data_IF_583326287816
#
_entry.id   IF_583326287816
#
_cell.length_a   1.000
_cell.length_b   1.000
_cell.length_c   1.000
_cell.angle_alpha   90.00
_cell.angle_beta   90.00
_cell.angle_gamma   90.00
#
_symmetry.space_group_name_H-M   'P 1'
#
loop_
_entity.id
_entity.type
_entity.pdbx_description
1 polymer ?
#
# COMPACT_ATOMS: atom_id res chain seq x y z
N UNK A 1 -18.47 -2.82 0.21
CA UNK A 1 -17.27 -3.41 0.02
C UNK A 1 -16.25 -2.98 1.22
N UNK A 2 -15.65 -3.58 2.20
CA UNK A 2 -14.70 -3.08 3.34
C UNK A 2 -13.17 -3.46 2.44
N UNK A 3 -12.69 -1.95 3.03
CA UNK A 3 -11.13 -1.68 2.85
C UNK A 3 -10.42 -3.41 3.00
N UNK A 4 -9.50 -3.61 2.38
CA UNK A 4 -8.68 -4.54 2.49
C UNK A 4 -8.30 -4.85 3.89
N UNK A 5 -7.20 -6.00 4.48
CA UNK A 5 -6.54 -5.50 5.69
C UNK A 5 -5.20 -5.41 5.42
N UNK A 6 -4.02 -4.99 6.37
CA UNK A 6 -3.13 -4.97 6.42
C UNK A 6 -2.15 -6.33 5.70
N UNK A 7 -2.77 -7.17 6.01
CA UNK A 7 -2.09 -8.29 5.76
C UNK A 7 -2.31 -8.75 4.35
N UNK A 8 -3.46 -8.32 3.83
CA UNK A 8 -3.95 -8.52 2.19
C UNK A 8 -3.26 -7.37 0.97
N UNK A 9 -2.70 -6.44 2.20
CA UNK A 9 -2.10 -5.40 1.11
C UNK A 9 -0.29 -6.31 0.65
N UNK A 10 -0.07 -6.52 1.85
CA UNK A 10 1.27 -7.10 1.76
C UNK A 10 1.10 -7.82 0.94
N UNK A 11 0.26 -9.26 0.87
CA UNK A 11 0.28 -10.49 0.00
C UNK A 11 0.29 -9.64 -1.75
N UNK A 12 -0.73 -8.44 -1.49
CA UNK A 12 -0.36 -7.66 -2.98
C UNK A 12 0.55 -7.31 -3.29
N UNK A 13 1.52 -6.50 -2.34
CA UNK A 13 2.64 -6.01 -2.65
C UNK A 13 3.84 -6.71 -3.01
N UNK A 14 3.90 -8.16 -2.35
CA UNK A 14 4.37 -9.42 -2.47
C UNK A 14 3.79 -10.16 -3.94
N UNK A 15 2.89 -9.97 -4.55
CA UNK A 15 2.85 -10.46 -6.08
C UNK A 15 3.56 -9.39 -7.20
N UNK A 16 3.14 -8.20 -6.56
CA UNK A 16 4.17 -7.33 -7.83
C UNK A 16 5.13 -7.12 -7.47
N UNK A 17 5.80 -7.03 -6.71
CA UNK A 17 7.29 -6.82 -6.52
C UNK A 17 8.20 -8.35 -6.20
N UNK A 18 7.42 -9.44 -6.37
CA UNK A 18 7.77 -10.81 -6.23
C UNK A 18 9.36 -11.16 -4.84
N UNK A 19 8.63 -9.70 -4.28
CA UNK A 19 9.28 -10.30 -2.48
C UNK A 19 8.42 -11.16 -1.94
N UNK A 20 9.78 -12.12 -1.23
CA UNK A 20 9.22 -13.08 -0.74
C UNK A 20 8.31 -12.89 0.71
N UNK A 21 8.42 -11.88 1.38
CA UNK A 21 7.63 -11.55 2.46
C UNK A 21 7.61 -9.67 2.81
N UNK A 22 6.59 -9.42 2.80
CA UNK A 22 6.72 -7.93 2.85
C UNK A 22 6.08 -7.73 4.29
N UNK A 23 6.79 -7.23 5.49
CA UNK A 23 6.30 -7.11 6.67
C UNK A 23 5.62 -6.17 6.75
N UNK A 24 3.91 -5.73 7.42
CA UNK A 24 3.67 -4.35 7.52
C UNK A 24 4.48 -3.58 8.15
N UNK A 25 5.11 -3.56 9.42
CA UNK A 25 5.69 -3.05 10.24
C UNK A 25 7.38 -2.33 10.20
N UNK A 26 7.84 -3.20 8.59
CA UNK A 26 9.27 -3.43 7.79
C UNK A 26 9.16 -1.42 7.10
N UNK A 27 9.92 -0.97 7.43
CA UNK A 27 9.92 0.74 6.69
C UNK A 27 10.18 0.12 4.91
N UNK A 28 9.08 0.44 4.17
CA UNK A 28 9.35 0.16 3.08
C UNK A 28 10.39 0.44 1.88
N UNK A 29 11.34 1.26 1.88
CA UNK A 29 12.79 1.35 1.61
C UNK A 29 13.57 0.68 2.17
N UNK A 30 13.47 -0.32 3.01
CA UNK A 30 14.10 -1.40 3.37
C UNK A 30 13.91 -2.71 2.72
N UNK A 31 12.79 -2.60 2.27
CA UNK A 31 12.69 -3.78 1.65
C UNK A 31 12.86 -4.15 0.08
N UNK A 32 14.18 -4.88 0.03
CA UNK A 32 15.15 -4.99 -0.90
C UNK A 32 14.22 -4.78 -2.39
N UNK A 33 13.62 -6.09 -2.49
CA UNK A 33 12.95 -6.61 -3.61
C UNK A 33 11.80 -5.13 -3.54
N UNK A 34 11.33 -4.39 -3.36
CA UNK A 34 10.33 -3.47 -3.53
C UNK A 34 11.08 -1.94 -4.29
N UNK A 35 10.44 -2.14 -5.32
CA UNK A 35 11.49 -0.69 -6.06
C UNK A 35 10.10 0.23 -6.27
N UNK A 36 10.34 1.44 -6.71
CA UNK A 36 9.63 2.53 -6.85
C UNK A 36 8.13 2.23 -7.63
N UNK A 37 8.32 1.27 -8.91
CA UNK A 37 7.64 1.09 -9.85
C UNK A 37 6.50 -0.24 -8.97
N UNK A 38 7.23 -1.25 -8.43
CA UNK A 38 6.56 -2.06 -7.59
C UNK A 38 5.24 -1.46 -6.37
N UNK A 39 5.33 -0.04 -6.17
CA UNK A 39 4.91 0.56 -5.71
C UNK A 39 4.06 1.32 -5.99
N UNK A 40 3.93 1.49 -7.45
CA UNK A 40 2.88 2.45 -8.48
C UNK A 40 1.98 1.59 -8.84
N UNK A 41 2.49 0.00 -9.25
CA UNK A 41 1.76 -0.82 -10.15
C UNK A 41 0.54 -1.38 -8.83
N UNK A 42 1.64 -1.47 -7.62
CA UNK A 42 0.69 -2.08 -6.27
C UNK A 42 -0.52 -1.21 -6.24
N UNK A 43 -0.50 0.10 -6.31
CA UNK A 43 -1.43 1.19 -6.26
C UNK A 43 -2.55 1.44 -7.26
N UNK A 44 -1.97 1.19 -8.51
CA UNK A 44 -2.76 0.42 -9.75
C UNK A 44 -3.62 0.00 -9.67
N UNK A 45 -3.27 -1.38 -9.13
CA UNK A 45 -4.33 -3.05 -8.88
C UNK A 45 -5.15 -2.44 -7.77
N UNK A 46 -4.96 -1.56 -6.73
CA UNK A 46 -5.55 -1.50 -5.62
C UNK A 46 -6.70 -0.35 -6.08
N UNK A 47 -6.68 0.48 -7.00
CA UNK A 47 -7.84 1.79 -7.61
C UNK A 47 -8.26 0.82 -8.23
N UNK A 48 -7.60 0.35 -9.27
CA UNK A 48 -8.75 -0.67 -10.13
C UNK A 48 -9.63 -1.59 -9.40
N UNK A 49 -9.12 -2.06 -8.13
CA UNK A 49 -10.51 -3.06 -7.23
C UNK A 49 -11.20 -2.21 -6.41
N UNK A 50 -10.75 -1.16 -5.72
CA UNK A 50 -11.39 -0.06 -5.16
C UNK A 50 -11.43 1.57 -5.54
N UNK A 51 -12.52 1.35 -7.00
CA UNK A 51 -12.70 2.97 -7.60
C UNK A 51 -13.10 3.79 -6.90
N UNK A 52 -13.87 3.55 -5.77
CA UNK A 52 -14.41 4.42 -5.04
C UNK A 52 -13.33 5.28 -4.15
N UNK A 53 -12.58 4.58 -3.47
CA UNK A 53 -11.31 5.23 -3.07
C UNK A 53 -10.14 6.51 -3.46
N UNK A 54 -10.12 7.51 -3.22
CA UNK A 54 -9.27 8.32 -3.92
C UNK A 54 -8.05 8.08 -3.60
N UNK A 55 -7.74 7.05 -3.72
CA UNK A 55 -5.72 6.77 -3.29
C UNK A 55 -5.42 7.08 -4.60
N UNK A 56 -4.06 7.85 -4.84
CA UNK A 56 -3.31 8.21 -6.14
C UNK A 56 -1.99 8.37 -4.83
N UNK A 57 -0.47 8.64 -5.90
CA UNK A 57 0.38 8.42 -5.77
C UNK A 57 1.10 9.69 -4.40
N UNK A 58 0.37 10.46 -3.81
CA UNK A 58 0.09 10.91 -2.70
C UNK A 58 0.55 10.30 -1.53
N UNK A 59 0.20 9.27 -1.60
CA UNK A 59 0.31 8.07 -0.56
C UNK A 59 1.75 7.76 -0.04
N UNK A 60 2.50 8.06 -1.47
CA UNK A 60 3.81 8.22 -1.08
C UNK A 60 4.70 9.58 -1.58
N UNK A 61 4.23 10.25 -1.13
CA UNK A 61 5.26 12.02 -1.41
C UNK A 61 5.95 11.70 -0.59
N UNK A 62 6.08 11.54 0.87
CA UNK A 62 6.58 11.70 1.54
C UNK A 62 7.51 10.21 2.30
N UNK A 63 7.60 9.15 1.41
CA UNK A 63 8.36 7.74 1.72
C UNK A 63 9.58 8.07 2.58
N UNK A 64 9.83 7.95 3.56
CA UNK A 64 11.05 8.15 4.87
C UNK A 64 11.18 6.55 5.44
N UNK A 65 12.67 6.29 6.07
CA UNK A 65 12.61 5.45 6.77
C UNK A 65 11.68 5.02 8.06
N UNK A 66 10.24 5.40 7.94
CA UNK A 66 9.64 5.47 8.90
C UNK A 66 8.37 4.84 8.60
N UNK A 67 8.06 4.92 6.79
CA UNK A 67 7.04 4.90 6.04
C UNK A 67 7.07 3.15 5.96
N UNK A 68 5.96 2.65 6.72
CA UNK A 68 5.93 1.18 6.51
C UNK A 68 4.23 0.90 5.62
N UNK A 69 3.83 -0.19 5.50
CA UNK A 69 2.78 -0.58 5.02
C UNK A 69 1.57 -0.25 5.45
N UNK A 70 1.96 -0.44 7.23
CA UNK A 70 0.79 0.19 8.23
C UNK A 70 0.44 1.58 8.30
N UNK A 71 1.35 2.38 8.32
CA UNK A 71 1.09 3.73 7.81
C UNK A 71 0.28 3.67 6.26
N UNK A 72 1.11 3.10 5.17
CA UNK A 72 0.13 3.41 3.71
C UNK A 72 -1.42 2.79 4.23
N UNK A 73 -1.66 1.79 5.05
CA UNK A 73 -2.85 1.21 5.63
C UNK A 73 -3.79 2.57 6.08
N UNK A 74 -3.21 3.06 7.00
CA UNK A 74 -3.93 4.03 7.60
C UNK A 74 -4.02 5.34 7.01
N UNK A 75 -3.55 5.78 5.61
CA UNK A 75 -3.95 6.96 4.65
C UNK A 75 -4.66 6.34 3.96
N UNK A 76 -4.68 4.84 3.61
CA UNK A 76 -6.21 4.68 2.68
C UNK A 76 -7.39 4.32 3.81
N UNK A 77 -7.19 3.88 4.79
CA UNK A 77 -8.43 4.02 5.81
C UNK A 77 -9.08 5.56 5.83
N UNK A 78 -7.99 6.49 5.88
CA UNK A 78 -8.11 7.96 5.90
C UNK A 78 -9.05 8.66 4.64
N UNK A 79 -9.03 8.23 3.94
CA UNK A 79 -9.56 8.04 2.35
C UNK A 79 -10.59 7.91 1.84
N UNK A 80 -11.16 6.75 2.24
CA UNK A 80 -12.08 6.27 2.48
C UNK A 80 -13.34 7.03 2.91
N UNK A 81 -14.26 7.24 2.46
CA UNK A 81 -15.54 7.69 3.17
C UNK A 81 -15.45 6.84 4.62
N UNK A 82 -15.74 7.65 5.54
CA UNK A 82 -16.51 7.13 6.56
C UNK A 82 -17.50 6.46 6.13
N UNK A 83 -18.26 4.77 6.17
CA UNK A 83 -19.26 4.81 6.15
C UNK A 83 -20.00 5.28 7.62
N UNK A 84 -20.97 6.08 7.14
CA UNK A 84 -21.98 6.46 7.57
C UNK A 84 -23.25 5.92 7.56
#
# INVERSE_FOLDING_TARGET
MSLPTIEELATQLEAVSGAEKVEPDQPLQHIADVDSLDLMEWLYGFQNAYPHIPADESLFADIDDTTTLRVIHERLLALAPAQV
#
